data_IF_052208600276
#
_entry.id   IF_052208600276
#
_cell.length_a   1.000
_cell.length_b   1.000
_cell.length_c   1.000
_cell.angle_alpha   90.00
_cell.angle_beta   90.00
_cell.angle_gamma   90.00
#
_symmetry.space_group_name_H-M   'P 1'
#
loop_
_entity.id
_entity.type
_entity.pdbx_description
1 polymer ?
#
# COMPACT_ATOMS: atom_id res chain seq x y z
N UNK A 1 37.86 -24.00 -20.51
CA UNK A 1 36.70 -22.25 -21.09
C UNK A 1 35.53 -22.27 -20.42
N UNK A 2 34.56 -23.57 -20.21
CA UNK A 2 33.48 -23.13 -19.75
C UNK A 2 33.25 -23.40 -18.28
N UNK A 3 34.16 -24.20 -17.61
CA UNK A 3 33.93 -23.76 -16.30
C UNK A 3 34.57 -22.22 -15.73
N UNK A 4 35.35 -22.01 -16.24
CA UNK A 4 35.40 -20.52 -16.19
C UNK A 4 34.38 -19.31 -15.78
N UNK A 5 33.43 -19.69 -17.17
CA UNK A 5 32.31 -18.71 -16.65
C UNK A 5 31.01 -19.12 -16.13
N UNK A 6 31.14 -20.42 -15.66
CA UNK A 6 30.40 -20.52 -14.75
C UNK A 6 30.23 -19.99 -13.38
N UNK A 7 31.52 -19.49 -12.70
CA UNK A 7 31.94 -19.26 -11.90
C UNK A 7 31.61 -18.00 -11.46
N UNK A 8 31.86 -17.58 -13.13
CA UNK A 8 31.49 -15.75 -12.47
C UNK A 8 29.85 -15.81 -12.02
N UNK A 9 29.08 -16.67 -12.60
CA UNK A 9 27.21 -16.50 -12.45
C UNK A 9 27.14 -16.83 -10.97
N UNK A 10 27.57 -17.26 -10.11
CA UNK A 10 27.40 -17.62 -8.55
C UNK A 10 27.97 -16.51 -7.57
N UNK A 11 28.46 -15.30 -8.42
CA UNK A 11 28.80 -14.34 -7.59
C UNK A 11 27.82 -12.45 -7.65
N UNK A 12 26.95 -13.24 -8.11
CA UNK A 12 25.50 -11.80 -7.15
C UNK A 12 25.32 -12.26 -5.61
N UNK A 13 25.65 -11.43 -4.60
CA UNK A 13 25.19 -11.11 -3.61
C UNK A 13 23.47 -10.56 -3.63
N UNK A 14 22.86 -11.23 -4.43
CA UNK A 14 21.47 -10.92 -3.88
C UNK A 14 21.07 -11.68 -2.55
N UNK A 15 21.85 -10.97 -1.24
CA UNK A 15 20.88 -10.96 -0.15
C UNK A 15 20.60 -10.01 0.79
N UNK A 16 19.69 -9.14 0.77
CA UNK A 16 19.08 -8.08 1.59
C UNK A 16 19.86 -8.69 2.96
N UNK A 17 20.66 -7.95 3.44
CA UNK A 17 21.44 -7.87 4.96
C UNK A 17 20.66 -6.38 5.32
N UNK A 18 19.07 -6.72 5.71
CA UNK A 18 18.46 -5.86 6.78
C UNK A 18 19.00 -6.33 8.25
N UNK A 19 20.29 -5.39 8.39
CA UNK A 19 20.54 -5.94 10.09
C UNK A 19 19.25 -5.26 10.65
N UNK A 20 18.90 -6.02 11.48
CA UNK A 20 17.59 -5.29 12.33
C UNK A 20 18.41 -5.29 13.33
N UNK A 21 18.91 -4.18 13.71
CA UNK A 21 19.27 -3.45 14.98
C UNK A 21 18.53 -2.82 15.75
N UNK A 22 18.39 -3.35 17.31
CA UNK A 22 17.18 -3.45 17.83
C UNK A 22 17.04 -1.34 17.80
N UNK A 23 15.84 -1.02 18.25
CA UNK A 23 15.56 0.58 18.10
C UNK A 23 15.97 1.62 18.49
N UNK A 24 16.41 2.45 18.00
CA UNK A 24 16.80 3.97 18.06
C UNK A 24 16.73 4.63 16.89
N UNK A 25 16.09 5.60 17.36
CA UNK A 25 15.59 6.91 16.66
C UNK A 25 16.52 7.13 15.43
N UNK A 26 15.71 7.47 13.88
CA UNK A 26 15.88 8.24 13.01
C UNK A 26 16.86 7.75 11.69
N UNK A 27 16.85 5.91 11.21
CA UNK A 27 17.11 5.64 9.88
C UNK A 27 16.15 5.27 9.05
N UNK A 28 15.85 6.79 8.62
CA UNK A 28 14.80 6.77 7.52
C UNK A 28 15.70 5.55 6.15
N UNK A 29 15.42 4.87 5.95
CA UNK A 29 15.74 3.78 4.53
C UNK A 29 16.56 4.81 3.44
N UNK A 30 17.74 6.00 3.43
CA UNK A 30 17.51 6.38 2.44
C UNK A 30 18.01 5.67 0.69
N UNK A 31 16.63 5.05 0.42
CA UNK A 31 16.30 4.43 -1.00
C UNK A 31 16.09 5.89 -1.51
N UNK A 32 16.33 5.38 -3.00
CA UNK A 32 15.95 6.39 -4.10
C UNK A 32 14.44 6.63 -3.76
N UNK A 33 13.76 7.79 -2.98
CA UNK A 33 12.33 8.09 -3.24
C UNK A 33 11.86 8.38 -4.51
N UNK A 34 10.79 8.23 -4.74
CA UNK A 34 10.16 8.12 -5.90
C UNK A 34 10.08 9.74 -5.80
N UNK A 35 10.27 10.74 -6.86
CA UNK A 35 10.19 12.19 -6.71
C UNK A 35 8.70 12.96 -7.17
N UNK A 36 7.81 11.65 -7.50
CA UNK A 36 6.19 11.88 -8.26
C UNK A 36 5.66 11.64 -6.74
N UNK A 37 6.03 11.17 -5.50
CA UNK A 37 5.34 10.98 -4.39
C UNK A 37 4.90 11.77 -3.81
N UNK A 38 3.48 12.36 -4.18
CA UNK A 38 2.58 13.34 -3.70
C UNK A 38 1.32 12.64 -4.10
N UNK A 39 0.63 12.56 -2.56
CA UNK A 39 0.71 12.75 -1.53
C UNK A 39 1.39 12.16 -0.36
N UNK A 40 2.52 12.67 -0.10
CA UNK A 40 3.63 11.84 1.23
C UNK A 40 2.85 12.06 2.78
N UNK A 41 2.48 11.12 3.48
CA UNK A 41 2.51 10.73 4.93
C UNK A 41 3.90 10.88 5.00
N UNK A 42 4.03 12.06 5.57
CA UNK A 42 6.08 12.75 6.39
C UNK A 42 5.24 12.12 8.04
N UNK A 43 4.04 12.14 8.05
CA UNK A 43 3.91 12.34 10.15
C UNK A 43 4.10 10.94 10.41
N UNK A 44 5.02 10.41 11.50
CA UNK A 44 4.81 9.30 11.98
C UNK A 44 3.90 8.64 12.42
N UNK A 45 3.15 9.81 12.87
CA UNK A 45 1.64 9.46 13.73
C UNK A 45 0.51 8.91 12.67
N UNK A 46 0.44 9.62 11.42
CA UNK A 46 -0.50 9.40 10.24
C UNK A 46 0.24 7.82 9.73
N UNK A 47 1.45 7.89 9.31
CA UNK A 47 1.63 6.42 9.01
C UNK A 47 1.67 5.46 10.00
N UNK A 48 1.83 5.12 11.53
CA UNK A 48 1.71 4.10 12.17
C UNK A 48 0.11 4.08 12.29
N UNK A 49 -0.83 5.12 11.49
CA UNK A 49 -2.30 4.92 12.12
C UNK A 49 -2.41 4.22 10.55
N UNK A 50 -1.74 4.54 9.25
CA UNK A 50 -2.52 3.80 8.15
C UNK A 50 -1.83 2.32 8.30
N UNK A 51 -0.57 1.89 9.04
CA UNK A 51 -0.14 0.53 8.77
C UNK A 51 -1.07 -0.33 9.72
N UNK A 52 -1.51 0.61 11.27
CA UNK A 52 -2.34 -0.14 11.91
C UNK A 52 -3.85 -0.75 11.25
N UNK A 53 -4.22 0.42 10.30
CA UNK A 53 -5.17 -0.15 9.30
C UNK A 53 -4.98 -0.78 8.25
N UNK A 54 -3.84 -0.97 7.72
CA UNK A 54 -3.78 -2.25 6.93
C UNK A 54 -3.37 -3.70 7.67
N UNK A 55 -2.71 -3.65 9.05
CA UNK A 55 -2.92 -5.09 9.79
C UNK A 55 -4.43 -5.54 10.09
N UNK A 56 -5.06 -4.65 10.74
CA UNK A 56 -6.57 -4.80 10.83
C UNK A 56 -7.01 -5.43 9.53
N UNK A 57 -6.86 -4.77 8.19
CA UNK A 57 -7.70 -5.11 7.53
C UNK A 57 -6.67 -6.14 6.62
N UNK A 58 -5.80 -6.55 6.71
CA UNK A 58 -4.98 -8.12 6.32
C UNK A 58 -5.98 -9.30 7.10
N UNK A 59 -6.14 -8.97 8.52
CA UNK A 59 -6.75 -10.27 8.94
C UNK A 59 -8.26 -10.12 8.64
N UNK A 60 -8.51 -9.17 8.77
CA UNK A 60 -10.10 -9.17 7.50
C UNK A 60 -10.24 -9.65 6.26
N UNK A 61 -9.35 -9.87 5.85
CA UNK A 61 -9.19 -10.80 4.13
C UNK A 61 -10.11 -9.12 3.30
N UNK A 62 -10.13 -8.11 3.84
CA UNK A 62 -10.04 -7.06 2.48
C UNK A 62 -9.09 -6.40 2.39
N UNK A 63 -8.05 -6.50 1.95
CA UNK A 63 -6.65 -6.58 1.54
C UNK A 63 -6.94 -6.80 -0.06
N UNK A 64 -6.22 -6.19 -0.98
CA UNK A 64 -6.10 -6.51 -1.95
C UNK A 64 -4.26 -5.90 -2.59
N UNK A 65 -3.77 -7.01 -2.75
CA UNK A 65 -1.44 -6.77 -2.58
C UNK A 65 -1.17 -6.90 -3.53
N UNK A 66 -0.24 -5.93 -4.02
CA UNK A 66 0.48 -6.01 -5.06
C UNK A 66 -0.23 -5.23 -6.27
N UNK A 67 0.46 -4.51 -7.50
CA UNK A 67 0.30 -4.09 -8.69
C UNK A 67 -0.88 -4.75 -9.38
N UNK A 68 -0.47 -5.90 -9.33
CA UNK A 68 -1.55 -6.87 -10.68
C UNK A 68 -3.11 -6.70 -10.04
N UNK A 69 -2.70 -7.21 -8.72
CA UNK A 69 -4.62 -7.00 -8.08
C UNK A 69 -5.05 -5.96 -7.62
N UNK A 70 -4.39 -4.71 -7.48
CA UNK A 70 -4.82 -3.48 -7.36
C UNK A 70 -5.35 -2.78 -8.71
N UNK A 71 -4.93 -2.98 -10.16
CA UNK A 71 -4.66 -3.10 -11.08
C UNK A 71 -6.24 -3.67 -11.79
N UNK A 72 -6.16 -4.94 -11.57
CA UNK A 72 -7.69 -5.80 -11.35
C UNK A 72 -8.56 -5.18 -10.57
N UNK A 73 -8.28 -4.53 -9.23
CA UNK A 73 -9.53 -4.26 -8.31
C UNK A 73 -9.85 -3.15 -9.42
N UNK A 74 -9.11 -1.96 -9.72
CA UNK A 74 -9.80 -1.07 -10.22
C UNK A 74 -10.56 -1.40 -11.27
N UNK A 75 -9.77 -1.78 -12.62
CA UNK A 75 -10.43 -2.33 -13.64
C UNK A 75 -12.00 -2.56 -13.25
N UNK A 76 -12.01 -3.88 -12.74
CA UNK A 76 -13.56 -4.60 -12.23
C UNK A 76 -14.51 -3.76 -11.39
N UNK A 77 -13.50 -2.63 -10.27
CA UNK A 77 -14.49 -1.66 -10.15
C UNK A 77 -15.64 -0.67 -10.51
N UNK A 78 -14.66 -0.73 -12.06
CA UNK A 78 -15.68 0.20 -12.95
C UNK A 78 -17.16 -0.48 -13.32
N UNK A 79 -17.18 -1.89 -13.14
CA UNK A 79 -18.61 -2.07 -13.09
C UNK A 79 -19.43 -2.04 -11.71
N UNK A 80 -18.46 -1.75 -10.76
CA UNK A 80 -19.44 -1.41 -9.27
C UNK A 80 -19.37 -0.41 -8.72
N UNK A 81 -18.59 0.60 -9.24
CA UNK A 81 -18.33 2.47 -9.40
C UNK A 81 -19.66 3.28 -9.61
N UNK A 82 -20.53 2.25 -10.11
CA UNK A 82 -21.42 3.34 -10.48
C UNK A 82 -22.59 3.90 -9.76
N UNK A 83 -22.29 3.65 -8.26
CA UNK A 83 -22.68 4.02 -6.91
C UNK A 83 -21.70 4.60 -5.79
N UNK A 84 -20.93 5.02 -5.64
CA UNK A 84 -19.62 5.28 -5.06
C UNK A 84 -18.83 6.65 -5.55
N UNK A 85 -19.33 7.57 -6.60
CA UNK A 85 -18.75 8.83 -6.78
C UNK A 85 -18.63 9.86 -5.59
N UNK A 86 -18.87 9.47 -4.31
CA UNK A 86 -18.67 10.43 -3.30
C UNK A 86 -17.45 10.37 -2.58
N UNK A 87 -16.44 11.19 -2.73
CA UNK A 87 -15.43 11.22 -1.96
C UNK A 87 -15.56 11.01 -0.93
N UNK A 88 -16.83 11.10 -0.18
CA UNK A 88 -16.96 10.87 1.37
C UNK A 88 -17.40 9.19 1.82
N UNK A 89 -17.14 8.56 0.81
CA UNK A 89 -17.74 6.64 0.79
C UNK A 89 -16.57 6.32 -0.32
N UNK A 90 -15.50 6.28 -0.22
CA UNK A 90 -14.65 5.34 -1.49
C UNK A 90 -14.80 4.36 -0.88
N UNK A 91 -15.02 3.49 -2.37
CA UNK A 91 -15.38 2.02 -2.17
C UNK A 91 -13.63 1.41 -1.86
N UNK A 92 -13.10 2.24 -2.02
CA UNK A 92 -11.05 1.52 -1.46
C UNK A 92 -10.43 2.47 -1.48
N UNK A 93 -9.17 2.32 -0.46
CA UNK A 93 -8.28 3.57 -0.48
C UNK A 93 -7.31 2.76 -0.54
N UNK A 94 -6.17 3.55 -1.75
CA UNK A 94 -4.98 2.59 -1.79
C UNK A 94 -3.58 3.79 -1.25
N UNK A 95 -2.79 2.51 -0.73
CA UNK A 95 -1.91 3.30 0.15
C UNK A 95 -0.68 2.58 -0.76
N UNK A 96 0.51 3.50 -1.51
CA UNK A 96 1.54 3.21 -2.00
C UNK A 96 2.78 3.20 -1.54
N UNK A 97 3.88 2.53 -1.46
CA UNK A 97 4.93 2.59 -0.87
C UNK A 97 6.18 3.85 -1.79
N UNK A 98 6.66 4.93 -1.79
CA UNK A 98 7.54 5.65 -2.24
C UNK A 98 8.84 5.60 -2.16
N UNK A 99 9.23 3.52 -1.79
CA UNK A 99 10.67 3.46 -1.58
C UNK A 99 10.79 1.98 -2.87
N UNK A 100 10.29 2.41 -3.94
CA UNK A 100 10.24 1.67 -4.93
C UNK A 100 11.52 1.66 -5.84
N UNK A 101 12.15 0.54 -6.58
CA UNK A 101 12.92 0.84 -7.56
C UNK A 101 12.24 -0.53 -8.52
N UNK A 102 12.26 -0.61 -10.13
CA UNK A 102 12.03 0.56 -10.68
C UNK A 102 10.55 1.17 -10.46
N UNK A 103 10.78 2.60 -11.10
CA UNK A 103 9.69 3.62 -10.76
C UNK A 103 8.60 3.24 -11.67
N UNK A 104 8.86 2.69 -12.83
CA UNK A 104 7.59 2.16 -13.82
C UNK A 104 6.77 1.48 -13.22
N UNK A 105 6.73 0.67 -12.50
CA UNK A 105 5.86 -0.35 -12.12
C UNK A 105 4.71 0.24 -11.34
N UNK A 106 5.28 1.59 -10.52
CA UNK A 106 4.22 2.57 -9.70
C UNK A 106 3.26 3.53 -10.84
N UNK A 107 4.52 4.01 -11.80
CA UNK A 107 3.71 5.40 -12.78
C UNK A 107 2.42 5.21 -13.01
N UNK A 108 1.68 4.23 -13.28
CA UNK A 108 0.40 3.86 -14.04
C UNK A 108 -0.60 4.06 -13.31
N UNK A 109 -0.32 3.61 -11.67
CA UNK A 109 -1.42 3.27 -10.62
C UNK A 109 -2.03 4.86 -10.34
N UNK A 110 -1.02 5.84 -9.76
CA UNK A 110 -1.75 7.33 -9.60
C UNK A 110 -3.12 7.44 -10.55
N UNK A 111 -2.29 7.28 -11.53
CA UNK A 111 -3.03 7.80 -13.27
C UNK A 111 -4.69 6.88 -12.81
N UNK A 112 -4.50 5.75 -12.77
CA UNK A 112 -5.34 4.51 -12.72
C UNK A 112 -6.58 5.38 -11.58
N UNK A 113 -6.05 5.61 -10.41
CA UNK A 113 -6.66 6.02 -9.31
C UNK A 113 -7.28 7.48 -9.67
N UNK A 114 -6.99 7.94 -10.31
CA UNK A 114 -7.27 9.61 -10.60
C UNK A 114 -8.50 8.99 -11.55
N UNK A 115 -7.98 8.45 -12.54
CA UNK A 115 -9.48 8.12 -13.58
C UNK A 115 -10.61 7.38 -13.16
N UNK A 116 -10.66 6.65 -11.82
CA UNK A 116 -11.65 6.31 -11.06
C UNK A 116 -12.31 6.90 -9.78
N UNK A 117 -11.78 7.84 -9.78
CA UNK A 117 -12.06 8.97 -8.30
C UNK A 117 -11.33 7.93 -7.55
N UNK A 118 -10.32 7.30 -7.02
CA UNK A 118 -9.68 6.59 -5.86
C UNK A 118 -8.99 6.72 -5.12
N UNK A 119 -8.59 7.84 -3.81
CA UNK A 119 -8.47 7.86 -3.12
C UNK A 119 -6.76 7.32 -2.92
N UNK A 120 -6.01 8.01 -2.99
CA UNK A 120 -4.41 7.25 -3.09
C UNK A 120 -3.31 7.80 -1.43
N UNK A 121 -2.82 7.26 -0.93
CA UNK A 121 -1.59 7.71 -0.41
C UNK A 121 0.03 7.19 0.13
N UNK A 122 0.65 7.82 -0.25
CA UNK A 122 2.17 7.88 -0.34
C UNK A 122 2.85 7.24 1.44
N UNK A 123 3.59 6.07 1.45
CA UNK A 123 4.59 5.86 2.48
C UNK A 123 5.97 5.45 2.34
N UNK A 124 6.53 6.22 3.06
CA UNK A 124 8.08 6.19 3.03
C UNK A 124 9.06 4.72 2.59
N UNK A 125 8.24 3.70 3.36
CA UNK A 125 8.76 2.15 2.91
C UNK A 125 7.47 1.13 2.81
N UNK A 126 8.65 0.44 2.09
CA UNK A 126 7.95 -0.86 1.85
C UNK A 126 7.92 -2.25 2.07
N UNK A 127 8.92 -2.26 3.09
CA UNK A 127 9.27 -3.17 4.14
C UNK A 127 7.96 -3.00 5.23
N UNK A 128 7.66 -1.95 6.11
CA UNK A 128 6.90 -1.75 6.94
C UNK A 128 5.32 -1.68 6.29
N UNK A 129 5.07 -2.12 5.13
CA UNK A 129 4.01 -1.87 4.54
C UNK A 129 3.69 -3.58 4.26
N UNK A 130 4.85 -4.23 3.59
CA UNK A 130 4.81 -5.92 3.59
C UNK A 130 4.71 -6.22 5.03
N UNK A 131 4.95 -5.91 6.14
CA UNK A 131 5.08 -6.19 7.39
C UNK A 131 3.23 -6.22 7.35
N UNK A 132 3.08 -4.81 7.66
CA UNK A 132 1.85 -4.89 8.32
C UNK A 132 0.56 -5.30 7.17
N UNK A 133 0.97 -5.57 6.17
CA UNK A 133 -0.06 -6.38 4.99
C UNK A 133 0.10 -8.25 5.08
N UNK A 134 1.04 -8.34 6.31
CA UNK A 134 1.39 -9.91 6.84
C UNK A 134 1.96 -10.35 5.72
N UNK A 135 2.84 -10.35 4.65
CA UNK A 135 3.24 -11.08 3.73
C UNK A 135 5.17 -10.93 3.70
N UNK A 136 5.48 -12.27 4.05
CA UNK A 136 6.66 -12.13 3.57
C UNK A 136 7.84 -11.55 3.01
N UNK A 137 7.35 -11.07 2.13
CA UNK A 137 7.92 -10.08 1.01
C UNK A 137 7.24 -8.76 0.85
N UNK A 138 8.34 -7.79 0.99
CA UNK A 138 7.87 -6.47 0.55
C UNK A 138 6.87 -5.97 -0.46
N UNK A 139 5.90 -5.62 0.13
CA UNK A 139 4.53 -5.23 -0.82
C UNK A 139 5.01 -3.88 -1.06
N UNK A 140 4.41 -3.47 -2.74
CA UNK A 140 4.48 -1.99 -3.45
C UNK A 140 3.49 -1.05 -3.12
N UNK A 141 1.88 -1.81 -3.00
CA UNK A 141 1.26 -1.14 -3.37
C UNK A 141 0.06 -2.13 -2.20
N UNK A 142 -0.83 -1.42 -1.85
CA UNK A 142 -1.92 -2.23 -1.30
C UNK A 142 -3.03 -1.55 -1.68
N UNK A 143 -4.06 -2.02 -1.42
CA UNK A 143 -5.82 -1.62 -1.68
C UNK A 143 -6.49 -1.73 -0.40
N UNK A 144 -7.02 -1.18 -0.05
CA UNK A 144 -7.75 -1.42 1.59
C UNK A 144 -9.20 -1.31 0.93
N UNK A 145 -9.91 -2.47 0.41
CA UNK A 145 -11.40 -2.15 -0.16
C UNK A 145 -12.56 -2.28 1.18
N UNK A 146 -13.49 -1.69 1.13
CA UNK A 146 -14.38 -1.14 2.21
C UNK A 146 -15.59 -2.72 2.45
N UNK A 147 -15.70 -3.47 0.78
CA UNK A 147 -16.50 -4.51 0.46
C UNK A 147 -15.23 -5.94 0.63
N UNK A 148 -15.47 -7.05 1.65
CA UNK A 148 -15.04 -8.42 1.74
C UNK A 148 -15.03 -9.45 0.39
N UNK A 149 -14.13 -9.72 0.35
CA UNK A 149 -14.15 -10.70 -1.12
C UNK A 149 -13.68 -12.33 -0.58
N UNK A 150 -15.27 -12.31 -0.50
CA UNK A 150 -15.84 -13.83 -0.41
C UNK A 150 -17.00 -13.99 0.69
N UNK A 151 -17.87 -14.91 0.07
CA UNK A 151 -19.29 -15.31 0.71
C UNK A 151 -18.92 -15.37 2.40
N UNK A 152 -18.18 -15.29 3.16
CA UNK A 152 -17.59 -15.96 4.55
C UNK A 152 -17.47 -14.74 5.29
N UNK A 153 -18.93 -14.71 6.39
CA UNK A 153 -18.44 -13.78 7.55
C UNK A 153 -17.81 -14.41 8.51
N UNK A 154 -16.17 -15.01 8.04
CA UNK A 154 -15.54 -15.30 9.08
C UNK A 154 -14.26 -14.27 10.07
N UNK A 155 -14.73 -12.95 10.38
CA UNK A 155 -14.41 -12.32 11.04
C UNK A 155 -15.15 -12.13 12.49
N UNK A 156 -14.69 -11.56 13.14
CA UNK A 156 -15.53 -11.52 14.56
C UNK A 156 -16.31 -10.06 14.21
N UNK A 157 -17.03 -10.06 14.87
CA UNK A 157 -18.29 -8.89 14.53
C UNK A 157 -17.43 -7.79 15.31
N UNK A 158 -16.86 -7.20 16.21
CA UNK A 158 -16.00 -6.28 16.87
C UNK A 158 -14.84 -5.92 15.79
N UNK A 159 -14.32 -7.25 15.43
CA UNK A 159 -13.02 -6.74 14.17
C UNK A 159 -13.32 -5.75 13.33
N UNK A 160 -14.50 -6.18 12.79
CA UNK A 160 -15.33 -5.41 12.05
C UNK A 160 -15.82 -3.89 12.23
N UNK A 161 -16.31 -3.68 13.56
CA UNK A 161 -16.94 -2.60 13.71
C UNK A 161 -15.36 -1.99 14.04
N UNK A 162 -14.48 -2.22 14.40
CA UNK A 162 -13.33 -1.69 14.78
C UNK A 162 -12.20 -1.15 13.39
N UNK A 163 -12.63 -1.49 12.41
CA UNK A 163 -12.13 -1.31 11.11
C UNK A 163 -12.78 -0.54 10.38
N UNK A 164 -14.19 -0.31 10.35
CA UNK A 164 -15.03 0.68 9.66
C UNK A 164 -14.57 1.73 10.81
N UNK A 165 -14.42 2.23 11.99
CA UNK A 165 -13.96 3.43 12.19
C UNK A 165 -12.80 3.69 12.14
N UNK A 166 -11.15 2.98 11.92
CA UNK A 166 -9.98 3.33 11.46
C UNK A 166 -10.36 3.70 10.03
N UNK A 167 -11.31 3.00 9.18
CA UNK A 167 -11.10 3.15 7.66
C UNK A 167 -11.68 4.73 7.71
N UNK A 168 -12.74 5.15 8.31
CA UNK A 168 -13.70 6.39 8.28
C UNK A 168 -12.65 7.42 8.49
N UNK A 169 -11.48 7.35 9.71
CA UNK A 169 -10.60 8.14 9.70
C UNK A 169 -9.13 8.06 8.95
N UNK A 170 -8.78 7.06 8.04
CA UNK A 170 -8.38 7.12 7.16
C UNK A 170 -8.88 7.85 5.75
N UNK A 171 -9.72 7.58 5.96
CA UNK A 171 -10.73 8.50 4.26
C UNK A 171 -10.17 9.59 5.05
N UNK A 172 -10.93 10.46 5.93
CA UNK A 172 -10.68 11.81 6.40
C UNK A 172 -9.45 12.41 6.30
N UNK A 173 -8.22 11.20 6.48
CA UNK A 173 -6.85 11.38 6.30
C UNK A 173 -6.95 11.32 4.87
N UNK A 174 -6.82 10.92 3.91
CA UNK A 174 -6.23 10.44 2.73
C UNK A 174 -7.46 11.60 1.75
N UNK A 175 -8.59 11.85 2.25
CA UNK A 175 -9.00 12.86 1.73
C UNK A 175 -8.53 14.64 1.76
N UNK A 176 -8.32 14.84 2.88
CA UNK A 176 -7.23 16.32 3.34
C UNK A 176 -5.68 16.01 2.12
N UNK A 177 -5.28 14.85 2.27
CA UNK A 177 -3.99 14.64 1.23
C UNK A 177 -4.41 15.03 0.09
N UNK A 178 -5.12 14.54 -0.45
CA UNK A 178 -5.87 14.49 -1.82
C UNK A 178 -6.32 15.99 -2.31
N UNK A 179 -6.97 16.77 -1.12
CA UNK A 179 -7.16 18.08 -1.69
C UNK A 179 -5.65 18.64 -1.70
N UNK A 180 -4.60 18.16 -0.82
CA UNK A 180 -3.62 19.33 -1.02
C UNK A 180 -2.69 19.01 -2.54
N UNK A 181 -3.29 17.97 -3.25
CA UNK A 181 -2.60 17.34 -4.81
C UNK A 181 -2.91 18.19 -5.71
N UNK A 182 -4.38 18.46 -5.44
CA UNK A 182 -5.42 19.28 -6.67
C UNK A 182 -5.34 20.77 -7.15
N UNK A 183 -4.38 21.59 -6.55
CA UNK A 183 -4.41 22.99 -6.13
C UNK A 183 -3.75 23.35 -7.02
#
# INVERSE_FOLDING_TARGET
>A
MVDALEAELEKAPEDSLVRVVDGEEGDEPRGALVPFAFPLADNDKEVKKILKTVKKSAKTKTLRRGVKEVVKALRKSTTTAASSSDISNPAAIVVIAADISPMDVISHIPVLCEDHNVPYIYIKSRAQLGEASATKRPTSVVMIAKERQGKKKEGKDEDVKEFEEVYADLTKLVSKASKAVRK
#
